data_IF_201268892552
#
_entry.id   IF_201268892552
#
_cell.length_a   1.000
_cell.length_b   1.000
_cell.length_c   1.000
_cell.angle_alpha   90.00
_cell.angle_beta   90.00
_cell.angle_gamma   90.00
#
_symmetry.space_group_name_H-M   'P 1'
#
loop_
_entity.id
_entity.type
_entity.pdbx_description
1 polymer ?
#
# COMPACT_ATOMS: atom_id res chain seq x y z
N UNK A 1 18.15 1.00 -11.90
CA UNK A 1 17.03 1.48 -12.71
C UNK A 1 16.90 1.30 -13.98
N UNK A 2 15.91 0.13 -14.81
CA UNK A 2 15.57 0.22 -15.87
C UNK A 2 14.68 0.88 -16.47
N UNK A 3 15.41 1.21 -17.71
CA UNK A 3 14.39 2.37 -19.09
C UNK A 3 13.09 1.41 -19.88
N UNK A 4 12.33 0.93 -19.37
CA UNK A 4 11.01 0.24 -20.25
C UNK A 4 10.27 1.13 -21.39
N UNK A 5 9.49 0.43 -22.36
CA UNK A 5 9.24 0.66 -23.51
C UNK A 5 7.96 1.74 -22.90
N UNK A 6 7.65 2.23 -23.80
CA UNK A 6 6.62 3.88 -23.76
C UNK A 6 7.03 4.63 -22.77
N UNK A 7 7.80 4.85 -22.80
CA UNK A 7 9.02 6.22 -21.31
C UNK A 7 8.76 5.45 -19.89
N UNK A 8 8.48 3.63 -19.55
CA UNK A 8 8.15 3.24 -18.00
C UNK A 8 9.46 3.43 -17.85
N UNK A 9 9.63 3.88 -16.37
CA UNK A 9 10.80 3.56 -15.90
C UNK A 9 10.44 2.83 -14.60
N UNK A 10 11.44 1.45 -14.40
CA UNK A 10 11.36 0.40 -12.80
C UNK A 10 12.91 0.39 -12.30
N UNK A 11 12.57 0.61 -11.11
CA UNK A 11 13.27 0.33 -10.26
C UNK A 11 13.90 -0.89 -9.79
N UNK A 12 15.25 -1.10 -10.56
CA UNK A 12 15.84 -2.30 -10.75
C UNK A 12 16.81 -2.34 -10.15
N UNK A 13 17.17 -1.79 -8.43
CA UNK A 13 17.91 -2.50 -7.97
C UNK A 13 17.09 -2.57 -6.01
N UNK A 14 17.91 -3.41 -5.70
CA UNK A 14 17.68 -3.93 -4.28
C UNK A 14 16.06 -4.31 -3.83
N UNK A 15 15.61 -5.09 -4.44
CA UNK A 15 14.39 -5.83 -4.50
C UNK A 15 13.27 -5.88 -5.76
N UNK A 16 13.79 -5.46 -7.28
CA UNK A 16 13.46 -5.12 -8.31
C UNK A 16 13.48 -6.05 -9.34
N UNK A 17 12.54 -5.81 -10.36
CA UNK A 17 12.85 -6.60 -11.56
C UNK A 17 13.91 -7.91 -11.54
N UNK A 18 15.37 -7.79 -11.51
CA UNK A 18 15.72 -8.86 -11.43
C UNK A 18 15.83 -9.90 -10.22
N UNK A 19 15.61 -9.25 -9.05
CA UNK A 19 15.73 -9.67 -8.03
C UNK A 19 14.35 -10.43 -7.41
N UNK A 20 12.92 -9.71 -8.24
CA UNK A 20 11.85 -10.68 -8.00
C UNK A 20 11.91 -11.69 -8.98
N UNK A 21 12.26 -11.52 -9.99
CA UNK A 21 12.33 -12.65 -11.10
C UNK A 21 13.40 -13.95 -10.40
N UNK A 22 14.08 -13.38 -9.81
CA UNK A 22 15.35 -14.52 -9.01
C UNK A 22 14.58 -14.87 -7.84
N UNK A 23 14.18 -14.48 -7.00
CA UNK A 23 13.30 -14.65 -5.67
C UNK A 23 12.22 -15.15 -5.40
N UNK A 24 11.68 -15.22 -6.53
CA UNK A 24 10.12 -16.28 -6.64
C UNK A 24 10.32 -17.35 -5.78
N UNK A 25 11.13 -18.19 -6.61
CA UNK A 25 11.10 -19.43 -6.10
C UNK A 25 11.96 -19.73 -4.79
N UNK A 26 12.62 -18.53 -4.29
CA UNK A 26 13.36 -19.22 -2.72
C UNK A 26 11.84 -18.34 -2.00
N UNK A 27 11.06 -17.59 -2.19
CA UNK A 27 10.08 -16.91 -1.44
C UNK A 27 8.89 -18.06 -1.49
N UNK A 28 8.48 -18.81 -2.49
CA UNK A 28 7.72 -19.52 -2.60
C UNK A 28 7.99 -20.73 -1.23
N UNK A 29 9.27 -21.02 -1.36
CA UNK A 29 9.48 -22.09 -0.33
C UNK A 29 9.58 -21.50 1.62
N UNK A 30 9.56 -20.24 1.83
CA UNK A 30 9.38 -19.95 2.31
C UNK A 30 8.01 -19.30 3.32
N UNK A 31 7.34 -19.50 2.12
CA UNK A 31 5.58 -19.09 2.34
C UNK A 31 5.12 -19.75 4.01
N UNK A 32 5.42 -21.63 4.11
CA UNK A 32 4.83 -21.82 5.03
C UNK A 32 5.78 -20.80 6.66
N UNK A 33 6.54 -20.50 6.45
CA UNK A 33 7.41 -19.92 7.60
C UNK A 33 6.67 -18.46 7.91
N UNK A 34 6.29 -17.86 6.71
CA UNK A 34 5.70 -16.89 6.29
C UNK A 34 4.14 -16.76 6.93
N UNK A 35 3.41 -17.54 6.69
CA UNK A 35 2.03 -18.04 7.03
C UNK A 35 2.17 -18.05 8.65
N UNK A 36 2.79 -18.72 9.23
CA UNK A 36 3.20 -19.10 10.19
C UNK A 36 3.65 -17.72 11.53
N UNK A 37 4.65 -16.79 11.36
CA UNK A 37 4.66 -15.44 11.35
C UNK A 37 3.72 -14.56 11.72
N UNK A 38 2.42 -14.83 10.41
CA UNK A 38 1.42 -13.48 10.60
C UNK A 38 0.62 -14.13 11.26
N UNK A 39 0.10 -15.55 11.39
CA UNK A 39 -0.92 -16.35 11.99
C UNK A 39 -0.51 -16.03 13.37
N UNK A 40 0.79 -15.85 14.07
CA UNK A 40 1.51 -15.19 15.44
C UNK A 40 0.77 -14.08 15.79
N UNK A 41 0.76 -13.15 14.16
CA UNK A 41 0.34 -11.41 14.71
C UNK A 41 -1.46 -11.85 14.72
N UNK A 42 -2.09 -12.58 13.51
CA UNK A 42 -3.43 -12.67 13.94
C UNK A 42 -3.95 -13.16 15.38
N UNK A 43 -3.18 -14.23 15.77
CA UNK A 43 -3.62 -14.45 16.95
C UNK A 43 -3.92 -13.50 18.06
N UNK A 44 -2.86 -13.02 18.29
CA UNK A 44 -2.37 -11.56 19.33
C UNK A 44 -3.25 -10.58 19.11
N UNK A 45 -3.94 -10.41 18.07
CA UNK A 45 -4.90 -9.42 17.88
C UNK A 45 -6.32 -10.23 17.97
N UNK A 46 -6.08 -11.33 17.77
CA UNK A 46 -7.79 -12.25 18.46
C UNK A 46 -7.61 -12.33 19.81
N UNK A 47 -6.89 -12.44 20.42
CA UNK A 47 -6.52 -12.45 22.03
C UNK A 47 -7.38 -11.40 22.45
N UNK A 48 -7.20 -10.12 21.72
CA UNK A 48 -7.94 -8.92 22.26
C UNK A 48 -9.00 -8.32 21.75
N UNK A 49 -9.55 -9.10 20.42
CA UNK A 49 -10.56 -9.37 19.61
C UNK A 49 -10.85 -8.03 18.49
N UNK A 50 -9.44 -8.22 18.08
CA UNK A 50 -9.30 -7.31 17.05
C UNK A 50 -8.67 -8.20 15.93
N UNK A 51 -9.48 -7.71 14.87
CA UNK A 51 -9.62 -7.89 13.52
C UNK A 51 -8.26 -7.91 12.73
N UNK A 52 -7.67 -8.43 11.71
CA UNK A 52 -6.33 -8.83 10.99
C UNK A 52 -6.69 -8.83 9.51
N UNK A 53 -6.28 -8.18 9.04
CA UNK A 53 -6.32 -8.16 7.22
C UNK A 53 -4.77 -8.07 6.96
N UNK A 54 -4.29 -8.37 5.86
CA UNK A 54 -2.80 -8.02 4.94
C UNK A 54 -3.54 -8.03 3.77
N UNK A 55 -2.51 -6.68 3.05
CA UNK A 55 -2.81 -6.03 2.13
C UNK A 55 -1.72 -6.17 1.24
N UNK A 56 -1.53 -6.74 -0.15
CA UNK A 56 -0.11 -6.72 -0.97
C UNK A 56 -0.51 -5.18 -1.61
N UNK A 57 0.14 -4.58 -1.87
CA UNK A 57 0.54 -3.27 -2.41
C UNK A 57 1.31 -3.88 -4.08
N UNK A 58 0.31 -3.62 -5.48
CA UNK A 58 1.05 -4.61 -6.44
C UNK A 58 2.05 -3.28 -7.03
N UNK A 59 3.49 -3.69 -7.46
CA UNK A 59 4.53 -2.84 -8.06
C UNK A 59 3.84 -3.05 -9.58
N UNK A 60 4.63 -2.09 -10.17
CA UNK A 60 4.53 -1.00 -11.41
C UNK A 60 4.78 -2.68 -11.98
N UNK A 61 5.72 -3.28 -11.84
CA UNK A 61 5.98 -4.68 -12.66
C UNK A 61 4.85 -5.74 -13.03
N UNK A 62 4.03 -5.60 -11.99
CA UNK A 62 3.14 -6.67 -11.84
C UNK A 62 2.15 -6.39 -12.91
N UNK A 63 1.48 -5.03 -12.79
CA UNK A 63 1.10 -3.81 -13.77
C UNK A 63 1.20 -3.86 -14.92
N UNK A 64 2.05 -3.54 -15.12
CA UNK A 64 2.48 -3.42 -16.32
C UNK A 64 3.81 -4.06 -16.72
N UNK A 65 3.82 -5.41 -16.63
CA UNK A 65 4.80 -6.04 -17.19
C UNK A 65 5.27 -6.25 -19.00
N UNK A 66 4.40 -5.72 -19.52
CA UNK A 66 4.24 -5.82 -21.13
C UNK A 66 5.62 -4.56 -21.66
N UNK A 67 5.93 -3.18 -20.45
CA UNK A 67 6.82 -2.77 -21.11
C UNK A 67 7.94 -2.73 -20.24
N UNK A 68 8.45 -3.88 -19.20
CA UNK A 68 9.71 -4.17 -19.33
C UNK A 68 10.47 -4.92 -20.42
N UNK A 69 11.80 -3.80 -20.57
CA UNK A 69 12.51 -3.74 -21.68
C UNK A 69 13.31 -5.14 -21.47
N UNK A 70 13.46 -5.71 -20.78
CA UNK A 70 14.53 -7.20 -20.66
C UNK A 70 13.61 -7.81 -20.45
N UNK A 71 13.50 -8.79 -21.09
CA UNK A 71 12.38 -9.89 -20.86
C UNK A 71 12.61 -11.01 -20.06
N UNK A 72 14.13 -11.25 -19.83
CA UNK A 72 14.32 -12.27 -18.38
C UNK A 72 14.29 -11.40 -17.10
N UNK A 73 13.49 -10.43 -16.87
CA UNK A 73 13.57 -9.98 -15.87
C UNK A 73 11.18 -9.80 -15.33
N UNK A 74 11.15 -10.53 -16.70
CA UNK A 74 9.13 -10.21 -16.72
C UNK A 74 9.38 -11.82 -15.78
N UNK A 75 8.20 -12.22 -15.16
CA UNK A 75 8.34 -13.45 -14.13
C UNK A 75 6.53 -13.42 -14.50
N UNK A 76 6.00 -14.66 -14.52
CA UNK A 76 4.77 -15.29 -15.37
C UNK A 76 3.94 -15.21 -13.74
N UNK A 77 4.31 -15.51 -12.30
CA UNK A 77 3.98 -15.53 -11.26
C UNK A 77 4.96 -14.46 -10.50
N UNK A 78 3.91 -13.24 -9.77
CA UNK A 78 5.15 -12.71 -8.89
C UNK A 78 5.07 -12.47 -7.65
N UNK A 79 5.43 -12.07 -6.29
CA UNK A 79 6.08 -12.43 -5.34
C UNK A 79 4.61 -11.85 -4.67
N UNK A 80 3.41 -10.72 -5.06
CA UNK A 80 2.07 -10.75 -4.80
C UNK A 80 1.52 -12.23 -5.05
N UNK A 81 1.54 -12.83 -6.34
CA UNK A 81 0.65 -13.94 -6.34
C UNK A 81 1.09 -15.32 -6.20
N UNK A 82 2.28 -15.18 -5.82
CA UNK A 82 2.72 -16.54 -4.60
C UNK A 82 2.23 -16.06 -3.34
N UNK A 83 2.09 -15.10 -2.87
CA UNK A 83 1.69 -14.43 -1.31
C UNK A 83 0.47 -15.26 -1.27
N UNK A 84 -0.80 -14.20 -2.33
CA UNK A 84 -2.07 -14.32 -2.63
C UNK A 84 -2.46 -15.91 -2.33
N UNK A 85 -1.88 -16.74 -3.24
CA UNK A 85 -2.46 -17.83 -3.53
C UNK A 85 -2.01 -18.72 -2.29
N UNK A 86 -0.98 -19.05 -2.04
CA UNK A 86 -0.60 -19.51 -0.46
C UNK A 86 -1.19 -19.19 0.72
N UNK A 87 -1.36 -17.92 0.88
CA UNK A 87 -2.62 -17.27 1.82
C UNK A 87 -3.58 -18.00 1.68
N UNK A 88 -4.40 -17.72 0.71
CA UNK A 88 -5.57 -18.08 0.52
C UNK A 88 -6.04 -19.85 0.73
N UNK A 89 -5.00 -20.22 0.26
CA UNK A 89 -5.37 -22.07 0.27
C UNK A 89 -4.83 -22.39 1.38
N UNK A 90 -4.10 -21.75 2.32
CA UNK A 90 -3.44 -22.17 3.38
C UNK A 90 -3.77 -21.62 4.81
N UNK A 91 -4.47 -20.37 4.78
CA UNK A 91 -4.72 -19.46 6.15
C UNK A 91 -6.22 -18.80 6.10
N UNK A 92 -6.50 -18.77 7.67
CA UNK A 92 -7.46 -18.00 7.53
C UNK A 92 -7.64 -16.55 7.82
N UNK A 93 -6.42 -15.85 7.17
CA UNK A 93 -6.11 -14.22 7.11
C UNK A 93 -6.57 -13.89 6.12
N UNK A 94 -7.40 -13.06 5.70
CA UNK A 94 -7.95 -11.85 4.67
C UNK A 94 -7.14 -11.35 4.25
N UNK A 95 -6.31 -11.82 2.98
CA UNK A 95 -6.07 -10.88 2.30
C UNK A 95 -6.55 -10.01 0.65
N UNK A 96 -5.90 -8.89 1.04
CA UNK A 96 -6.49 -7.57 -0.09
C UNK A 96 -5.20 -7.98 -1.11
N UNK A 97 -5.32 -7.94 -2.69
CA UNK A 97 -4.67 -8.40 -3.70
C UNK A 97 -5.68 -7.71 -5.24
N UNK A 98 -5.50 -6.29 -4.90
CA UNK A 98 -6.08 -5.62 -6.09
C UNK A 98 -5.46 -5.64 -7.28
N UNK A 99 -4.51 -6.35 -8.25
CA UNK A 99 -3.80 -6.67 -8.92
C UNK A 99 -4.86 -6.55 -10.35
N UNK A 100 -5.42 -7.75 -10.27
CA UNK A 100 -6.62 -7.76 -11.51
C UNK A 100 -7.48 -7.05 -11.54
N UNK A 101 -8.17 -6.55 -10.88
CA UNK A 101 -8.89 -4.96 -11.13
C UNK A 101 -8.07 -4.10 -11.67
N UNK A 102 -6.72 -3.83 -11.16
CA UNK A 102 -5.69 -2.16 -11.78
C UNK A 102 -5.55 -3.23 -13.38
N UNK A 103 -5.41 -4.21 -13.50
CA UNK A 103 -5.03 -5.07 -14.41
C UNK A 103 -6.18 -4.61 -16.02
N UNK A 104 -7.63 -4.71 -15.25
CA UNK A 104 -8.94 -4.81 -15.86
C UNK A 104 -8.83 -3.55 -16.23
N UNK A 105 -8.21 -2.57 -15.35
CA UNK A 105 -8.74 -0.96 -15.11
C UNK A 105 -7.82 -0.28 -16.75
N UNK A 106 -6.65 -1.16 -16.88
CA UNK A 106 -5.85 -0.59 -18.06
C UNK A 106 -6.87 -0.24 -19.43
N UNK A 107 -7.81 -0.66 -19.84
CA UNK A 107 -8.45 -0.94 -20.80
C UNK A 107 -9.38 -0.08 -20.84
N UNK A 108 -9.87 0.99 -19.80
CA UNK A 108 -10.41 2.25 -19.56
C UNK A 108 -10.12 3.34 -21.31
N UNK A 109 -12.09 4.09 -21.00
CA UNK A 109 -12.31 4.69 -22.29
C UNK A 109 -11.14 6.38 -22.29
N UNK A 110 -10.82 6.47 -20.94
CA UNK A 110 -10.41 7.79 -21.06
C UNK A 110 -8.81 7.61 -20.98
N UNK A 111 -8.28 6.41 -21.28
CA UNK A 111 -6.82 6.44 -21.44
C UNK A 111 -6.07 6.94 -19.96
N UNK A 112 -6.35 6.67 -18.96
CA UNK A 112 -5.49 6.55 -17.69
C UNK A 112 -4.60 6.15 -17.06
N UNK A 113 -3.83 6.47 -17.13
CA UNK A 113 -2.48 4.98 -16.58
C UNK A 113 -3.02 4.84 -15.32
N UNK A 114 -2.73 3.20 -14.54
CA UNK A 114 -2.75 2.56 -13.26
C UNK A 114 -1.48 3.72 -12.59
N UNK A 115 -0.20 3.35 -13.01
CA UNK A 115 1.05 3.89 -12.58
C UNK A 115 1.31 5.09 -13.54
N UNK A 116 2.32 5.75 -12.33
CA UNK A 116 2.80 6.70 -12.87
C UNK A 116 4.13 6.04 -13.49
N UNK A 117 4.18 6.88 -15.15
CA UNK A 117 5.35 5.97 -15.91
C UNK A 117 6.77 6.69 -15.25
N UNK A 118 7.42 7.98 -14.66
CA UNK A 118 8.25 8.26 -13.86
C UNK A 118 8.56 8.03 -12.43
N UNK A 119 7.00 7.26 -11.46
CA UNK A 119 7.15 7.50 -10.61
C UNK A 119 7.43 5.63 -9.65
N UNK A 120 7.71 5.25 -8.75
CA UNK A 120 7.44 4.10 -7.91
C UNK A 120 5.90 3.88 -7.51
N UNK A 121 4.95 4.89 -7.77
CA UNK A 121 4.14 5.13 -6.81
C UNK A 121 2.75 4.69 -8.15
N UNK A 122 1.70 4.22 -7.73
CA UNK A 122 0.22 4.06 -8.63
C UNK A 122 -0.16 5.76 -9.11
N UNK A 123 -1.12 5.91 -10.06
CA UNK A 123 -1.97 7.22 -9.92
C UNK A 123 -3.12 7.22 -9.36
N UNK A 124 -3.31 8.53 -9.08
CA UNK A 124 -4.44 8.94 -8.28
C UNK A 124 -5.58 7.99 -9.07
N UNK A 125 -6.08 7.51 -10.38
CA UNK A 125 -6.69 6.44 -10.53
C UNK A 125 -6.67 4.69 -10.30
N UNK A 126 -5.44 4.79 -10.46
CA UNK A 126 -4.52 3.66 -10.24
C UNK A 126 -5.53 3.37 -8.44
N UNK A 127 -5.05 4.36 -7.38
CA UNK A 127 -4.58 4.47 -5.93
C UNK A 127 -6.18 4.15 -5.65
N UNK A 128 -7.10 4.59 -6.52
CA UNK A 128 -9.13 4.70 -6.39
C UNK A 128 -8.88 3.13 -6.52
N UNK A 129 -8.78 2.92 -7.29
CA UNK A 129 -9.25 1.41 -7.91
C UNK A 129 -9.19 0.54 -6.64
N UNK A 130 -7.32 1.15 -6.02
CA UNK A 130 -7.14 -0.06 -4.96
C UNK A 130 -7.79 0.05 -4.00
N UNK A 131 -8.11 1.56 -3.47
CA UNK A 131 -9.41 1.80 -2.07
C UNK A 131 -10.44 1.28 -2.53
N UNK A 132 -11.08 1.60 -3.52
CA UNK A 132 -12.53 0.79 -4.30
C UNK A 132 -12.61 -0.87 -3.56
N UNK A 133 -11.31 -1.27 -3.98
CA UNK A 133 -11.27 -2.87 -3.66
C UNK A 133 -10.78 -3.37 -2.28
N UNK A 134 -10.54 -2.24 -1.58
CA UNK A 134 -10.27 -2.61 0.08
C UNK A 134 -11.76 -2.25 0.56
N UNK A 135 -12.67 -1.39 0.28
CA UNK A 135 -14.19 -0.92 0.91
C UNK A 135 -14.64 -2.56 0.49
N UNK A 136 -14.98 -2.88 -0.83
CA UNK A 136 -15.54 -3.79 -0.92
C UNK A 136 -15.03 -4.90 -0.45
N UNK A 137 -14.02 -5.42 -0.12
CA UNK A 137 -13.79 -6.59 0.93
C UNK A 137 -13.65 -6.43 2.24
N UNK A 138 -14.12 -5.41 2.51
CA UNK A 138 -14.03 -5.13 3.64
C UNK A 138 -15.62 -5.23 4.50
N UNK A 139 -16.72 -4.77 3.50
CA UNK A 139 -18.04 -5.38 3.27
C UNK A 139 -18.62 -6.69 2.75
N UNK A 140 -17.60 -7.42 1.89
CA UNK A 140 -18.03 -8.46 1.79
C UNK A 140 -17.09 -9.51 3.15
N UNK A 141 -16.60 -9.50 3.62
CA UNK A 141 -16.39 -9.80 5.48
C UNK A 141 -16.86 -9.41 6.35
N UNK A 142 -18.15 -8.66 5.76
CA UNK A 142 -19.45 -8.49 7.39
C UNK A 142 -19.02 -6.88 7.85
N UNK A 143 -18.51 -6.27 7.47
CA UNK A 143 -17.91 -5.16 7.82
C UNK A 143 -19.18 -4.23 6.85
N UNK A 144 -20.14 -3.86 7.78
CA UNK A 144 -21.13 -3.01 6.86
C UNK A 144 -21.50 -1.51 6.72
N UNK A 145 -21.60 -1.03 5.16
CA UNK A 145 -21.80 0.11 4.63
C UNK A 145 -20.17 0.96 4.82
N UNK A 146 -18.99 0.37 4.80
CA UNK A 146 -18.00 1.10 4.52
C UNK A 146 -18.01 1.86 3.04
N UNK A 147 -18.16 3.12 2.63
CA UNK A 147 -18.27 3.09 1.48
C UNK A 147 -17.21 4.39 1.11
N UNK A 148 -16.76 3.88 -0.33
CA UNK A 148 -15.68 4.77 -1.31
C UNK A 148 -16.21 6.33 -0.75
N UNK A 149 -15.42 7.60 -0.64
CA UNK A 149 -15.22 8.84 -0.87
C UNK A 149 -15.74 8.46 -2.54
N UNK A 150 -16.78 9.85 -2.97
CA UNK A 150 -16.76 10.37 -4.10
C UNK A 150 -15.58 11.45 -4.66
N UNK A 151 -15.11 10.95 -6.01
CA UNK A 151 -14.13 11.87 -6.32
C UNK A 151 -14.18 12.40 -7.84
N UNK A 152 -13.59 13.94 -7.87
CA UNK A 152 -13.38 13.93 -8.64
C UNK A 152 -11.94 14.03 -9.48
N UNK A 153 -11.95 13.78 -10.93
CA UNK A 153 -10.23 14.05 -11.47
C UNK A 153 -10.22 14.66 -12.00
N UNK A 154 -8.86 15.20 -12.05
CA UNK A 154 -8.55 17.05 -12.86
C UNK A 154 -7.40 16.56 -13.02
N UNK A 155 -6.83 17.48 -14.70
CA UNK A 155 -5.31 17.32 -14.97
C UNK A 155 -5.00 18.48 -14.23
N UNK A 156 -3.85 18.09 -13.86
CA UNK A 156 -3.16 19.43 -12.96
C UNK A 156 -2.35 20.41 -14.14
N UNK A 157 -2.00 21.59 -13.69
CA UNK A 157 -1.36 22.92 -14.48
C UNK A 157 -0.04 22.42 -14.49
N UNK A 158 0.57 22.12 -13.23
CA UNK A 158 1.84 21.78 -13.55
C UNK A 158 2.54 20.47 -13.90
N UNK A 159 3.86 20.50 -14.62
CA UNK A 159 4.41 18.92 -14.62
C UNK A 159 4.78 18.20 -13.77
N UNK A 160 4.47 17.17 -13.30
CA UNK A 160 5.26 15.87 -12.45
C UNK A 160 6.22 15.41 -12.50
N UNK A 161 7.21 15.30 -11.90
CA UNK A 161 8.29 14.21 -12.03
C UNK A 161 8.62 13.52 -10.62
N UNK A 162 8.44 12.12 -11.44
CA UNK A 162 8.49 11.02 -10.13
C UNK A 162 9.82 10.70 -9.66
N UNK A 163 9.80 9.96 -8.70
CA UNK A 163 10.98 9.01 -8.05
C UNK A 163 11.83 9.01 -8.77
N UNK A 164 11.54 8.25 -9.87
CA UNK A 164 12.45 7.22 -10.89
C UNK A 164 13.21 8.01 -11.53
N UNK A 165 11.98 9.61 -12.06
CA UNK A 165 13.10 10.58 -12.86
C UNK A 165 14.14 11.22 -12.01
N UNK A 166 13.58 11.73 -10.77
CA UNK A 166 14.46 12.13 -9.72
C UNK A 166 16.12 11.34 -9.38
N UNK A 167 16.06 10.17 -9.26
CA UNK A 167 17.39 9.32 -9.27
C UNK A 167 18.07 8.83 -10.28
N UNK A 168 17.62 8.94 -11.54
CA UNK A 168 18.09 9.27 -12.74
C UNK A 168 19.20 10.78 -12.73
N UNK A 169 19.05 12.02 -11.73
CA UNK A 169 19.61 12.86 -11.97
C UNK A 169 19.14 13.73 -13.36
N UNK A 170 20.71 14.34 -13.80
CA UNK A 170 19.97 15.37 -14.85
C UNK A 170 20.15 14.54 -15.76
N UNK A 171 20.08 13.31 -16.02
CA UNK A 171 20.47 12.50 -17.47
C UNK A 171 18.99 13.28 -18.20
N UNK A 172 19.42 14.19 -19.37
CA UNK A 172 18.37 14.74 -20.17
C UNK A 172 17.75 13.59 -21.46
N UNK A 173 16.97 13.25 -21.84
CA UNK A 173 16.26 12.20 -22.86
C UNK A 173 16.16 13.62 -23.82
N UNK A 174 16.55 14.10 -24.82
CA UNK A 174 16.66 15.06 -25.68
C UNK A 174 16.64 16.28 -24.80
N UNK A 175 17.31 16.76 -23.82
CA UNK A 175 17.47 17.97 -23.26
C UNK A 175 17.15 18.45 -22.29
N UNK A 176 15.52 17.75 -21.91
CA UNK A 176 14.36 17.76 -20.99
C UNK A 176 14.50 16.59 -19.64
N UNK A 177 14.21 16.96 -18.38
CA UNK A 177 14.20 16.24 -17.60
C UNK A 177 12.79 14.77 -18.11
N UNK A 178 12.43 14.25 -17.76
CA UNK A 178 11.17 13.00 -18.09
C UNK A 178 10.12 13.58 -17.09
N UNK A 179 9.02 14.20 -17.31
CA UNK A 179 7.86 14.31 -16.91
C UNK A 179 6.74 13.87 -16.88
N UNK A 180 6.24 13.55 -15.97
CA UNK A 180 5.05 12.82 -16.25
C UNK A 180 4.28 13.48 -17.35
N UNK A 181 3.40 13.09 -18.08
CA UNK A 181 2.15 13.40 -19.70
C UNK A 181 1.33 12.56 -19.25
N UNK A 182 0.03 13.50 -19.42
CA UNK A 182 -0.84 12.74 -18.62
C UNK A 182 -1.50 12.47 -17.36
N UNK A 183 -0.79 13.09 -16.65
CA UNK A 183 -0.71 13.14 -15.03
C UNK A 183 -2.14 13.76 -14.19
N UNK A 184 -2.86 12.67 -13.53
CA UNK A 184 -4.08 12.81 -13.16
C UNK A 184 -4.33 12.98 -11.94
N UNK A 185 -4.64 13.89 -11.00
CA UNK A 185 -4.86 14.12 -9.89
C UNK A 185 -6.49 13.79 -9.57
N UNK A 186 -7.16 13.69 -8.52
CA UNK A 186 -7.81 13.47 -7.55
C UNK A 186 -8.12 14.36 -6.42
N UNK A 187 -9.53 14.65 -6.13
CA UNK A 187 -9.91 15.18 -4.88
C UNK A 187 -10.99 14.50 -4.39
N UNK A 188 -11.39 14.12 -3.27
CA UNK A 188 -12.61 13.95 -2.95
C UNK A 188 -13.83 14.84 -2.62
N UNK A 189 -14.72 14.51 -3.27
CA UNK A 189 -16.41 15.65 -3.53
C UNK A 189 -16.17 16.48 -2.38
N UNK A 190 -16.29 15.50 -0.90
CA UNK A 190 -16.40 16.33 0.18
C UNK A 190 -15.29 15.91 1.36
N UNK A 191 -14.80 15.98 2.19
CA UNK A 191 -13.47 16.49 2.91
C UNK A 191 -14.58 16.16 4.42
N UNK A 192 -14.66 15.00 5.21
CA UNK A 192 -15.56 15.14 6.60
C UNK A 192 -14.45 14.73 7.37
N UNK A 193 -13.34 13.82 6.98
CA UNK A 193 -12.65 13.93 7.78
C UNK A 193 -11.20 14.27 8.56
N UNK A 194 -11.50 14.54 9.75
CA UNK A 194 -10.53 15.64 10.24
C UNK A 194 -8.85 14.80 11.16
N UNK A 195 -7.61 15.37 10.84
CA UNK A 195 -6.03 14.96 11.21
C UNK A 195 -6.36 15.39 12.73
N UNK A 196 -5.93 14.51 13.41
CA UNK A 196 -6.13 14.90 14.74
C UNK A 196 -4.01 15.49 15.19
N UNK A 197 -3.99 16.68 15.78
CA UNK A 197 -3.10 17.37 15.82
C UNK A 197 -2.72 17.22 17.21
N UNK A 198 -3.55 17.26 17.88
CA UNK A 198 -3.35 17.62 19.76
C UNK A 198 -4.34 16.73 20.18
N UNK A 199 -4.26 17.28 21.82
CA UNK A 199 -4.55 16.10 23.07
C UNK A 199 -3.93 15.09 23.22
N UNK A 200 -4.27 14.15 24.59
CA UNK A 200 -3.49 13.36 24.81
C UNK A 200 -3.26 12.09 24.37
N UNK A 201 -4.36 12.01 23.87
CA UNK A 201 -4.13 10.54 22.70
C UNK A 201 -2.96 10.85 21.61
N UNK A 202 -2.77 11.74 21.29
CA UNK A 202 -2.01 12.56 20.21
C UNK A 202 -0.66 12.88 20.59
N UNK A 203 -0.44 13.04 21.69
CA UNK A 203 0.72 13.17 22.45
C UNK A 203 1.20 11.71 22.53
N UNK A 204 0.71 10.91 22.99
CA UNK A 204 0.66 9.77 23.32
C UNK A 204 1.46 8.88 22.70
N UNK A 205 0.90 8.98 21.26
CA UNK A 205 1.29 8.53 20.00
C UNK A 205 2.34 8.97 19.66
N UNK A 206 2.31 10.10 19.93
CA UNK A 206 3.82 10.97 19.50
C UNK A 206 4.80 10.22 20.00
N UNK A 207 5.32 9.82 21.42
CA UNK A 207 5.80 9.44 22.08
C UNK A 207 6.53 8.03 21.61
N UNK A 208 4.91 7.17 21.33
CA UNK A 208 5.62 5.63 21.12
C UNK A 208 5.96 5.91 19.73
N UNK A 209 6.21 6.47 18.78
CA UNK A 209 6.53 6.57 17.39
C UNK A 209 8.06 6.97 17.87
N UNK A 210 8.38 7.97 18.50
CA UNK A 210 9.76 8.34 19.19
C UNK A 210 10.50 7.17 19.60
N UNK A 211 10.37 6.55 21.08
CA UNK A 211 10.22 5.46 21.39
C UNK A 211 10.93 4.33 20.86
N UNK A 212 9.64 4.04 19.97
CA UNK A 212 9.87 2.91 18.78
C UNK A 212 10.71 3.08 17.82
N UNK A 213 11.25 3.99 17.68
CA UNK A 213 12.23 4.40 16.37
C UNK A 213 11.31 4.36 15.13
N UNK A 214 10.05 4.68 14.82
CA UNK A 214 9.58 4.17 13.44
C UNK A 214 9.99 5.46 13.00
N UNK A 215 10.06 5.30 11.55
CA UNK A 215 10.84 5.65 10.14
C UNK A 215 9.63 6.96 10.02
N UNK A 216 10.15 8.21 9.36
CA UNK A 216 9.36 9.27 9.58
C UNK A 216 7.92 9.42 10.31
N UNK A 217 8.25 9.54 11.59
CA UNK A 217 7.02 9.73 12.30
C UNK A 217 6.09 10.92 12.19
N UNK A 218 6.59 12.05 11.53
CA UNK A 218 6.07 13.05 11.39
C UNK A 218 4.98 12.69 10.05
N UNK A 219 4.91 11.84 9.31
CA UNK A 219 4.01 10.73 8.16
C UNK A 219 3.58 9.71 8.90
N UNK A 220 3.27 9.47 10.05
CA UNK A 220 1.96 8.97 10.96
C UNK A 220 1.17 9.87 11.46
N UNK A 221 0.04 9.61 11.22
CA UNK A 221 -1.42 10.34 11.29
C UNK A 221 -2.52 9.48 12.31
N UNK A 222 -3.39 10.55 12.63
CA UNK A 222 -4.35 10.12 13.15
C UNK A 222 -5.84 10.70 12.67
N UNK A 223 -7.10 9.60 11.92
CA UNK A 223 -7.96 10.89 11.65
C UNK A 223 -9.07 10.85 12.37
N UNK A 224 -10.17 11.28 12.57
CA UNK A 224 -11.52 11.20 12.78
C UNK A 224 -12.24 11.67 11.89
N UNK A 225 -13.81 11.09 11.84
CA UNK A 225 -14.55 10.92 10.82
C UNK A 225 -16.31 11.00 11.63
N UNK A 226 -16.89 12.08 11.92
CA UNK A 226 -17.77 11.54 12.73
C UNK A 226 -19.17 11.21 11.81
N UNK A 227 -19.21 11.42 10.33
CA UNK A 227 -20.03 11.38 9.47
C UNK A 227 -19.82 9.42 8.49
N UNK A 228 -18.42 8.73 9.11
CA UNK A 228 -18.12 7.54 8.32
C UNK A 228 -18.79 6.48 9.30
N UNK A 229 -19.04 5.29 9.10
CA UNK A 229 -19.59 4.07 9.88
C UNK A 229 -18.97 3.56 11.11
N UNK A 230 -18.91 3.81 11.88
CA UNK A 230 -18.34 3.26 13.61
C UNK A 230 -17.09 2.54 13.39
N UNK A 231 -16.29 2.21 12.74
CA UNK A 231 -14.76 1.07 12.65
C UNK A 231 -13.68 2.18 12.44
N UNK A 232 -13.25 1.63 13.92
CA UNK A 232 -11.79 2.19 13.85
C UNK A 232 -10.74 1.24 13.53
N UNK A 233 -9.79 1.56 12.46
CA UNK A 233 -8.75 0.83 11.54
C UNK A 233 -7.54 1.80 11.91
N UNK A 234 -6.35 0.68 12.36
CA UNK A 234 -5.01 0.41 12.04
C UNK A 234 -4.20 0.19 11.07
N UNK A 235 -3.61 0.73 10.45
CA UNK A 235 -2.57 0.62 9.68
C UNK A 235 -1.32 0.79 9.40
N UNK A 236 -0.50 -0.23 9.84
CA UNK A 236 0.45 -0.77 9.58
C UNK A 236 1.13 -1.02 7.96
N UNK A 237 1.75 0.62 7.67
CA UNK A 237 2.07 0.11 5.74
C UNK A 237 3.44 0.75 5.76
N UNK A 238 3.39 0.69 4.30
CA UNK A 238 4.28 2.04 3.56
C UNK A 238 3.75 3.09 2.63
N UNK A 239 4.77 3.83 1.67
CA UNK A 239 4.36 4.49 1.06
C UNK A 239 3.27 4.61 -0.44
N UNK A 240 2.69 3.26 -0.26
CA UNK A 240 1.62 2.81 -1.07
C UNK A 240 0.44 3.41 -0.74
N UNK A 241 0.38 2.94 1.01
CA UNK A 241 -0.68 3.81 1.02
C UNK A 241 -0.42 5.30 1.77
N UNK A 242 0.39 5.49 2.52
CA UNK A 242 0.12 6.52 3.07
C UNK A 242 0.67 8.17 2.63
N UNK A 243 1.76 7.93 1.20
CA UNK A 243 1.07 8.76 0.11
C UNK A 243 0.30 9.27 -0.59
N UNK A 244 -0.40 7.70 -0.91
CA UNK A 244 -1.27 7.82 -1.99
C UNK A 244 -2.42 8.14 -1.58
N UNK A 245 -3.26 7.27 0.03
CA UNK A 245 -4.60 7.15 -0.08
C UNK A 245 -5.16 7.03 0.93
N UNK A 246 -4.31 8.13 1.97
CA UNK A 246 -4.45 8.29 3.27
C UNK A 246 -5.76 9.00 3.31
N UNK A 247 -5.94 10.02 2.67
CA UNK A 247 -7.24 11.34 2.80
C UNK A 247 -8.78 10.46 2.39
N UNK A 248 -8.06 9.22 1.59
CA UNK A 248 -9.39 8.70 0.80
C UNK A 248 -10.44 7.83 2.03
N UNK A 249 -8.96 7.14 2.22
CA UNK A 249 -9.26 5.99 3.36
C UNK A 249 -9.89 6.38 4.65
N UNK A 250 -9.84 7.69 4.94
CA UNK A 250 -10.01 8.40 5.99
C UNK A 250 -11.38 8.94 5.81
N UNK A 251 -12.20 9.19 4.58
CA UNK A 251 -13.72 9.68 4.67
C UNK A 251 -14.38 8.05 4.38
N UNK A 252 -13.88 6.61 4.55
CA UNK A 252 -14.73 5.64 4.98
C UNK A 252 -14.44 4.62 6.08
N UNK A 253 -13.75 5.09 7.00
CA UNK A 253 -13.88 4.69 8.47
C UNK A 253 -14.01 5.93 9.56
N UNK A 254 -14.74 5.87 11.03
CA UNK A 254 -14.62 6.72 12.23
C UNK A 254 -13.72 6.93 12.47
N UNK A 255 -12.44 6.44 12.70
CA UNK A 255 -11.29 6.68 13.20
C UNK A 255 -10.06 5.88 12.11
N UNK A 256 -9.15 6.83 11.51
CA UNK A 256 -7.80 5.74 11.00
C UNK A 256 -6.61 6.73 11.32
N UNK A 257 -5.80 5.18 11.85
CA UNK A 257 -4.19 5.58 12.28
C UNK A 257 -3.70 5.04 11.08
N UNK A 258 -2.50 5.84 11.05
CA UNK A 258 -1.66 4.68 10.10
C UNK A 258 -0.36 5.13 11.04
N UNK A 259 0.70 4.24 10.71
CA UNK A 259 1.75 4.13 11.39
C UNK A 259 3.02 3.58 10.00
N UNK A 260 4.14 4.67 9.71
CA UNK A 260 5.06 3.75 8.92
C UNK A 260 5.76 2.82 9.18
N UNK A 261 5.11 1.75 9.59
CA UNK A 261 6.17 0.29 9.76
C UNK A 261 5.50 -0.90 8.71
N UNK A 262 6.44 -1.75 8.66
CA UNK A 262 6.23 -3.24 8.23
C UNK A 262 5.50 -3.96 9.48
N UNK A 263 5.87 -3.70 10.87
CA UNK A 263 6.14 -4.84 12.01
C UNK A 263 4.78 -3.83 12.70
N UNK A 264 3.70 -4.57 13.05
CA UNK A 264 2.76 -4.26 14.08
C UNK A 264 2.89 -4.31 15.83
N UNK A 265 2.63 -3.28 16.45
CA UNK A 265 3.66 -2.71 17.44
C UNK A 265 2.20 -2.81 18.63
N UNK A 266 2.25 -3.76 19.34
CA UNK A 266 1.59 -3.77 20.16
C UNK A 266 1.45 -2.71 21.50
N UNK A 267 2.06 -2.06 21.38
CA UNK A 267 2.00 -0.77 22.51
C UNK A 267 1.37 0.24 21.56
N UNK A 268 1.48 0.15 20.42
CA UNK A 268 0.55 1.39 19.30
C UNK A 268 -0.40 0.52 19.68
N UNK A 269 -0.98 -0.68 19.43
CA UNK A 269 -2.29 -1.08 19.20
C UNK A 269 -3.19 -1.33 20.22
N UNK A 270 -3.08 -1.18 21.74
CA UNK A 270 -3.03 -1.20 22.69
C UNK A 270 -3.55 0.22 23.11
N UNK A 271 -2.65 1.73 22.47
CA UNK A 271 -3.48 3.18 22.64
C UNK A 271 -4.09 3.23 21.78
N UNK A 272 -4.45 2.52 20.87
CA UNK A 272 -5.20 3.37 19.77
C UNK A 272 -6.66 2.18 19.43
N UNK A 273 -6.33 1.25 20.44
CA UNK A 273 -7.55 0.26 20.47
C UNK A 273 -8.59 -0.48 19.01
N UNK A 274 -7.92 -0.33 18.41
CA UNK A 274 -8.42 -0.95 16.41
C UNK A 274 -9.67 -1.83 16.77
N UNK A 275 -10.81 -1.71 15.84
CA UNK A 275 -11.69 -3.04 15.54
C UNK A 275 -11.07 -3.85 14.07
N UNK A 276 -9.65 -3.20 13.67
CA UNK A 276 -9.61 -3.74 12.65
C UNK A 276 -7.64 -3.57 12.60
N UNK A 277 -7.23 -4.21 12.23
CA UNK A 277 -5.52 -4.10 11.95
C UNK A 277 -5.15 -4.74 10.46
N UNK A 278 -4.49 -3.11 9.39
CA UNK A 278 -4.04 -3.74 8.19
C UNK A 278 -3.03 -4.11 8.40
N UNK A 279 -2.17 -5.05 7.88
CA UNK A 279 -0.88 -4.86 7.60
C UNK A 279 -0.96 -4.19 5.64
N UNK A 280 -0.23 -3.76 5.58
CA UNK A 280 -0.12 -3.12 4.49
C UNK A 280 1.34 -3.10 3.33
N UNK A 281 2.20 -3.82 2.44
CA UNK A 281 3.53 -3.90 2.12
C UNK A 281 3.29 -3.75 0.83
N UNK A 282 4.02 -3.27 -0.02
CA UNK A 282 4.57 -2.70 -0.88
C UNK A 282 4.91 -3.96 -1.76
N UNK A 283 4.43 -4.77 -2.87
CA UNK A 283 5.12 -5.67 -3.54
C UNK A 283 6.58 -6.36 -3.16
N UNK A 284 7.23 -5.25 -3.44
CA UNK A 284 9.01 -5.60 -3.29
C UNK A 284 9.00 -5.75 -2.06
N UNK A 285 8.37 -5.79 -0.93
CA UNK A 285 9.13 -4.99 0.60
C UNK A 285 8.75 -7.10 1.03
N UNK A 286 7.76 -7.92 0.15
CA UNK A 286 7.39 -9.40 0.72
C UNK A 286 8.60 -9.67 1.11
N UNK A 287 9.51 -10.11 0.35
CA UNK A 287 10.36 -11.11 0.13
C UNK A 287 11.66 -10.63 1.60
N UNK A 288 11.45 -9.19 1.74
CA UNK A 288 12.11 -7.98 2.60
C UNK A 288 11.88 -8.41 4.11
N UNK A 289 10.66 -7.81 4.35
CA UNK A 289 9.58 -7.74 5.58
C UNK A 289 9.01 -9.06 6.43
N UNK A 290 8.42 -9.64 5.57
CA UNK A 290 7.93 -10.55 6.03
C UNK A 290 8.77 -11.59 7.10
N UNK A 291 9.99 -11.59 7.18
CA UNK A 291 10.85 -12.21 8.31
C UNK A 291 10.72 -11.49 9.48
N UNK A 292 10.37 -10.70 9.64
CA UNK A 292 10.20 -9.49 11.14
C UNK A 292 8.75 -9.13 11.45
N UNK A 293 8.01 -9.38 10.41
CA UNK A 293 6.41 -9.07 10.60
C UNK A 293 5.98 -9.28 12.32
N UNK A 294 6.62 -10.61 12.72
CA UNK A 294 6.20 -10.88 14.00
C UNK A 294 6.68 -10.42 15.36
N UNK A 295 7.88 -9.67 14.66
CA UNK A 295 8.78 -9.34 16.08
C UNK A 295 8.13 -8.41 17.21
N UNK A 296 7.02 -6.95 16.98
CA UNK A 296 6.17 -6.50 17.66
C UNK A 296 5.18 -7.08 18.39
N UNK A 297 5.12 -8.00 17.86
CA UNK A 297 3.82 -8.84 18.84
C UNK A 297 4.13 -9.95 20.03
N UNK A 298 5.71 -10.32 19.47
CA UNK A 298 5.79 -11.54 20.33
C UNK A 298 6.66 -11.33 21.74
N UNK A 299 6.07 -10.23 22.47
CA UNK A 299 6.48 -9.57 23.90
C UNK A 299 5.71 -10.03 24.39
#
# INVERSE_FOLDING_TARGET
MEIGDNGFLYLADEGNLSLEASRTPEFAVKMPEYAKKLKTVSDKLSERGIDYVFMVAPGKPSVYPEYIASSSHRVEDTLGDVFYDYMTANSDIKVIWPKEKLINAKSNKEGKSIFLKTDTHWTTYGRNIAYRDITERLNEWGYEDIRPADAEFYVPEDKFYGDLSEMMGPVKLNGDRLAEQDYIEWEPVSVNAEEIVSGEKYAEFQRLLSEKNIYNPELCNIYHNENAPGLNVLIFGDSMIRVCMMPELAESFSDLTFVWSYVPDMDIIDLIKPDLVISEYGERELAIRLTDVDKGVAK
#
